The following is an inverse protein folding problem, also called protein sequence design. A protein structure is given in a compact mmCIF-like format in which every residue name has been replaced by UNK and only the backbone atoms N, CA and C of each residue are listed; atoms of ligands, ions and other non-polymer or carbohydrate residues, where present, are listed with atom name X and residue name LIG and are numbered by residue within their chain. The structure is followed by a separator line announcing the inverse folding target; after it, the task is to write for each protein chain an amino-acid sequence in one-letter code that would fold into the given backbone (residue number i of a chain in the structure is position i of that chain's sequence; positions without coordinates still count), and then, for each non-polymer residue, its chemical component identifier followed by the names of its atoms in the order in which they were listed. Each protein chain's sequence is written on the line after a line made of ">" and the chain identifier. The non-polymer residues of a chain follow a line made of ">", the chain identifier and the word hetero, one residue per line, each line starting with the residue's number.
data_IF_450325546121
#
_entry.id   IF_450325546121
#
_cell.length_a   1.000
_cell.length_b   1.000
_cell.length_c   1.000
_cell.angle_alpha   90.00
_cell.angle_beta   90.00
_cell.angle_gamma   90.00
#
_symmetry.space_group_name_H-M   'P 1'
#
loop_
_entity.id
_entity.type
_entity.pdbx_description
1 polymer ?
#
# COMPACT_ATOMS: atom_id res chain seq x y z
N UNK A 1 -22.73 30.87 -5.77
CA UNK A 1 -21.80 29.24 -5.21
C UNK A 1 -21.28 28.62 -6.35
N UNK A 2 -19.95 28.95 -7.19
CA UNK A 2 -19.76 28.34 -8.12
C UNK A 2 -18.73 27.00 -7.49
N UNK A 3 -19.54 25.77 -7.76
CA UNK A 3 -18.99 24.65 -7.31
C UNK A 3 -17.75 24.38 -8.64
N UNK A 4 -17.02 24.88 -8.27
CA UNK A 4 -15.76 24.23 -9.59
C UNK A 4 -15.94 22.58 -10.16
N UNK A 5 -15.81 22.58 -11.93
CA UNK A 5 -15.72 21.42 -11.46
C UNK A 5 -14.54 20.26 -11.70
N UNK A 6 -13.21 20.94 -11.59
CA UNK A 6 -12.63 20.73 -10.56
C UNK A 6 -12.16 19.27 -9.35
N UNK A 7 -13.28 20.56 -8.48
CA UNK A 7 -13.67 19.64 -6.86
C UNK A 7 -15.10 18.75 -7.06
N UNK A 8 -15.62 18.33 -7.89
CA UNK A 8 -16.62 17.34 -7.73
C UNK A 8 -16.04 16.66 -8.16
N UNK A 9 -15.00 16.38 -9.33
CA UNK A 9 -14.06 15.60 -10.06
C UNK A 9 -12.89 15.01 -9.12
N UNK A 10 -12.76 15.46 -7.92
CA UNK A 10 -12.07 15.22 -6.50
C UNK A 10 -13.02 14.66 -5.76
N UNK A 11 -14.03 15.05 -5.65
CA UNK A 11 -14.74 14.12 -4.42
C UNK A 11 -15.41 12.76 -4.98
N UNK A 12 -15.56 12.90 -6.46
CA UNK A 12 -15.71 11.27 -7.35
C UNK A 12 -14.34 10.63 -6.99
N UNK A 13 -13.32 10.89 -6.90
CA UNK A 13 -12.48 10.22 -7.26
C UNK A 13 -11.69 9.78 -6.03
N UNK A 14 -12.08 10.37 -4.77
CA UNK A 14 -11.98 9.95 -3.12
C UNK A 14 -13.16 9.09 -2.84
N UNK A 15 -14.27 9.05 -3.40
CA UNK A 15 -15.33 8.07 -3.35
C UNK A 15 -15.00 6.86 -3.78
N UNK A 16 -14.28 6.98 -4.96
CA UNK A 16 -13.85 5.44 -6.07
C UNK A 16 -12.69 5.10 -5.48
N UNK A 17 -11.99 5.95 -4.51
CA UNK A 17 -10.58 5.73 -4.27
C UNK A 17 -11.19 4.65 -3.28
N UNK A 18 -12.02 5.41 -2.15
CA UNK A 18 -12.58 4.53 -0.72
C UNK A 18 -13.76 3.54 -0.95
N UNK A 19 -13.85 3.42 -1.97
CA UNK A 19 -14.88 1.75 -2.07
C UNK A 19 -13.37 0.74 -3.19
N UNK A 20 -12.79 1.15 -3.79
CA UNK A 20 -11.57 0.56 -4.13
C UNK A 20 -10.84 -0.20 -3.18
N UNK A 21 -10.43 0.47 -2.25
CA UNK A 21 -9.88 0.27 -1.00
C UNK A 21 -10.41 -1.40 -0.06
N UNK A 22 -11.77 -1.04 0.02
CA UNK A 22 -13.14 -1.45 0.76
C UNK A 22 -12.77 -2.85 -0.11
N UNK A 23 -13.41 -2.61 -1.56
CA UNK A 23 -13.39 -3.67 -2.32
C UNK A 23 -12.03 -5.15 -2.54
N UNK A 24 -11.13 -4.44 -2.65
CA UNK A 24 -9.65 -4.76 -2.60
C UNK A 24 -9.69 -5.73 -0.98
N UNK A 25 -9.82 -5.20 0.25
CA UNK A 25 -9.67 -5.81 1.53
C UNK A 25 -10.60 -6.67 1.76
N UNK A 26 -11.33 -6.55 1.19
CA UNK A 26 -12.74 -8.07 1.08
C UNK A 26 -12.46 -8.91 0.23
N UNK A 27 -11.86 -8.90 -0.99
CA UNK A 27 -11.21 -9.68 -1.93
C UNK A 27 -9.80 -10.62 -0.99
N UNK A 28 -9.11 -9.63 -0.62
CA UNK A 28 -7.71 -9.85 0.19
C UNK A 28 -8.07 -11.12 0.94
N UNK A 29 -8.69 -10.37 2.13
CA UNK A 29 -9.09 -11.00 3.49
C UNK A 29 -9.87 -12.51 3.38
N UNK A 30 -10.76 -12.08 2.78
CA UNK A 30 -12.42 -13.10 2.72
C UNK A 30 -12.58 -13.64 1.47
N UNK A 31 -11.83 -13.39 0.50
CA UNK A 31 -11.78 -14.13 -0.76
C UNK A 31 -10.94 -15.42 -0.87
N UNK A 32 -11.14 -16.52 -1.64
CA UNK A 32 -11.18 -17.75 -1.92
C UNK A 32 -9.20 -17.83 -2.24
N UNK A 33 -8.82 -19.26 -1.69
CA UNK A 33 -7.28 -19.12 -1.75
C UNK A 33 -7.12 -19.00 -3.25
N UNK A 34 -6.22 -18.01 -4.05
CA UNK A 34 -6.10 -17.84 -5.54
C UNK A 34 -4.87 -19.21 -5.35
N UNK A 35 -4.77 -19.73 -6.68
CA UNK A 35 -3.63 -20.01 -7.55
C UNK A 35 -2.60 -19.31 -7.27
N UNK A 36 -1.49 -19.47 -7.85
CA UNK A 36 -0.24 -18.76 -7.92
C UNK A 36 0.41 -17.47 -8.22
N UNK A 37 -0.29 -17.61 -9.69
CA UNK A 37 -0.12 -16.32 -10.65
C UNK A 37 -1.18 -14.87 -10.15
N UNK A 38 -2.48 -15.17 -10.01
CA UNK A 38 -3.53 -14.64 -9.05
C UNK A 38 -2.93 -13.77 -7.67
N UNK A 39 -2.21 -15.09 -6.84
CA UNK A 39 -1.31 -14.85 -5.54
C UNK A 39 -0.40 -13.75 -5.56
N UNK A 40 0.04 -13.71 -6.69
CA UNK A 40 1.03 -12.99 -7.24
C UNK A 40 0.03 -11.66 -7.51
N UNK A 41 -0.33 -11.16 -8.69
CA UNK A 41 -0.53 -10.26 -9.17
C UNK A 41 -2.19 -9.59 -7.82
N UNK A 42 -2.56 -10.46 -7.12
CA UNK A 42 -2.97 -9.25 -5.86
C UNK A 42 -1.79 -8.69 -4.99
N UNK A 43 -0.47 -9.79 -5.04
CA UNK A 43 -0.07 -8.88 -3.80
C UNK A 43 0.96 -8.12 -4.58
N UNK A 44 1.25 -7.79 -5.74
CA UNK A 44 1.48 -6.70 -6.86
C UNK A 44 0.44 -5.91 -6.75
N UNK A 45 -0.25 -5.81 -6.57
CA UNK A 45 -1.38 -4.46 -6.66
C UNK A 45 -1.69 -4.08 -5.03
N UNK A 46 -1.59 -5.30 -3.89
CA UNK A 46 -1.51 -5.00 -2.63
C UNK A 46 -0.13 -3.49 -2.06
N UNK A 47 1.20 -4.10 -3.38
CA UNK A 47 2.21 -3.41 -3.40
C UNK A 47 2.24 -2.26 -3.80
N UNK A 48 1.35 -1.94 -4.85
CA UNK A 48 1.28 -0.68 -5.39
C UNK A 48 0.31 0.23 -5.79
N UNK A 49 -0.73 -0.54 -5.75
CA UNK A 49 -1.97 0.22 -6.12
C UNK A 49 -2.44 0.76 -4.39
N UNK A 50 -2.99 -0.15 -3.79
CA UNK A 50 -3.09 0.58 -2.51
C UNK A 50 -2.43 1.33 -1.78
N UNK A 51 -1.04 1.49 -1.63
CA UNK A 51 -0.46 2.06 -1.02
C UNK A 51 -0.68 3.65 -1.89
N UNK A 52 -0.84 3.51 -3.14
CA UNK A 52 -1.38 5.42 -3.78
C UNK A 52 -2.88 5.61 -3.70
N UNK A 53 -3.37 4.60 -3.79
CA UNK A 53 -4.97 5.02 -3.73
C UNK A 53 -5.18 5.03 -2.18
N UNK A 54 -4.42 4.55 -1.25
CA UNK A 54 -4.26 5.22 0.61
C UNK A 54 -3.90 6.53 0.55
N UNK A 55 -2.68 6.68 -0.12
CA UNK A 55 -1.67 7.78 0.03
C UNK A 55 -2.77 9.30 -0.45
N UNK A 56 -3.02 8.73 -1.45
CA UNK A 56 -4.23 10.00 -2.07
C UNK A 56 -5.66 10.08 -1.22
N UNK A 57 -6.53 9.11 -0.55
CA UNK A 57 -7.23 9.49 0.76
C UNK A 57 -6.65 10.44 1.70
N UNK A 58 -5.27 9.73 1.98
CA UNK A 58 -4.85 10.21 3.30
C UNK A 58 -4.90 11.95 3.16
N UNK A 59 -4.09 12.62 1.79
CA UNK A 59 -4.16 13.51 1.45
C UNK A 59 -4.84 14.70 0.82
N UNK A 60 -6.29 13.90 0.38
CA UNK A 60 -7.60 14.68 0.14
C UNK A 60 -8.31 14.72 1.86
N UNK A 61 -8.10 13.93 2.82
CA UNK A 61 -8.53 13.64 4.02
C UNK A 61 -7.62 15.74 4.73
N UNK A 62 -6.14 15.06 4.79
CA UNK A 62 -5.41 16.62 5.07
C UNK A 62 -6.17 18.13 4.48
N UNK A 63 -5.83 17.95 3.31
CA UNK A 63 -6.42 19.11 2.63
C UNK A 63 -7.38 19.87 2.47
N UNK A 64 -8.94 19.04 3.28
CA UNK A 64 -10.04 19.52 3.68
C UNK A 64 -10.69 19.33 4.33
N UNK A 65 -10.31 18.33 5.02
CA UNK A 65 -10.60 18.12 6.64
C UNK A 65 -9.93 18.48 7.73
N UNK A 66 -8.53 18.39 7.68
CA UNK A 66 -7.44 19.22 8.81
C UNK A 66 -7.35 20.81 8.65
N UNK A 67 -8.02 21.05 7.38
CA UNK A 67 -7.82 23.07 7.28
C UNK A 67 -8.92 23.45 8.38
N UNK A 68 -10.11 22.50 8.43
CA UNK A 68 -11.34 22.90 9.55
C UNK A 68 -11.06 22.94 10.75
N UNK A 69 -9.82 22.40 11.12
CA UNK A 69 -9.52 21.90 12.90
C UNK A 69 -8.51 22.53 13.46
N UNK A 70 -7.66 23.63 12.40
CA UNK A 70 -6.69 24.04 12.54
C UNK A 70 -5.39 23.58 12.91
N UNK A 71 -5.23 22.35 12.82
CA UNK A 71 -3.77 21.80 13.19
C UNK A 71 -2.79 21.59 11.80
N UNK A 72 -2.11 22.13 12.21
CA UNK A 72 -0.91 22.41 11.12
C UNK A 72 0.00 20.82 11.12
N UNK A 73 -0.49 20.08 11.47
CA UNK A 73 0.33 18.92 11.55
C UNK A 73 -0.58 17.85 10.37
N UNK A 74 0.76 17.35 9.43
CA UNK A 74 0.30 16.97 8.12
C UNK A 74 0.14 14.91 8.57
N UNK A 75 -1.32 15.00 8.43
CA UNK A 75 -1.72 13.80 8.83
C UNK A 75 -1.19 12.82 7.74
N UNK A 76 -1.45 13.81 6.59
CA UNK A 76 -0.91 12.32 5.43
C UNK A 76 0.43 12.16 5.36
N UNK A 77 1.62 12.77 6.02
CA UNK A 77 2.61 12.43 6.31
C UNK A 77 3.02 11.16 7.54
N UNK A 78 1.80 11.72 8.27
CA UNK A 78 1.67 10.65 9.70
C UNK A 78 1.34 9.52 9.76
N UNK A 79 0.38 9.67 8.46
CA UNK A 79 -0.24 8.32 7.91
C UNK A 79 0.76 7.60 6.83
N UNK A 80 1.93 8.31 6.05
CA UNK A 80 2.57 7.74 5.24
C UNK A 80 3.32 6.16 5.32
N UNK A 81 3.93 6.30 6.86
CA UNK A 81 4.80 5.28 6.72
C UNK A 81 3.66 3.88 7.70
N UNK A 82 3.01 4.04 8.08
CA UNK A 82 1.52 3.16 8.50
C UNK A 82 0.75 2.47 7.25
N UNK A 83 0.52 3.35 6.15
CA UNK A 83 0.04 2.94 5.08
C UNK A 83 1.18 2.45 4.61
N UNK A 84 2.08 2.84 4.26
CA UNK A 84 3.27 1.89 3.55
C UNK A 84 3.46 0.27 4.08
N UNK A 85 3.93 0.06 5.19
CA UNK A 85 3.81 -1.04 6.11
C UNK A 85 3.01 -1.67 6.14
N UNK A 86 1.55 -1.81 5.95
CA UNK A 86 0.70 -2.40 6.10
C UNK A 86 0.48 -2.99 4.83
N UNK A 87 0.24 -1.77 3.85
CA UNK A 87 0.44 -2.88 2.28
C UNK A 87 1.59 -3.51 1.86
N UNK A 88 2.57 -3.51 2.39
CA UNK A 88 3.77 -4.72 2.29
C UNK A 88 3.44 -5.55 3.22
N UNK A 89 3.14 -5.39 4.13
CA UNK A 89 2.95 -6.42 4.90
C UNK A 89 1.54 -7.60 4.31
N UNK A 90 0.50 -6.48 3.90
CA UNK A 90 -0.34 -7.47 2.92
C UNK A 90 -0.56 -7.95 2.08
N UNK A 91 0.95 -7.27 1.21
CA UNK A 91 1.65 -7.94 -0.16
C UNK A 91 1.87 -9.52 0.40
N UNK A 92 2.77 -9.52 0.96
CA UNK A 92 3.87 -10.79 1.68
C UNK A 92 2.66 -11.68 2.56
N UNK A 93 1.44 -11.15 2.87
CA UNK A 93 0.48 -12.48 3.18
C UNK A 93 -0.44 -12.87 2.55
N UNK A 94 -0.89 -11.63 0.99
CA UNK A 94 -1.31 -12.40 -0.16
C UNK A 94 -0.45 -13.24 -1.06
N UNK A 95 0.72 -12.87 -1.10
CA UNK A 95 1.71 -13.70 -2.03
C UNK A 95 1.84 -15.08 -1.31
N UNK A 96 1.66 -15.23 -0.19
CA UNK A 96 1.99 -16.83 0.46
C UNK A 96 0.69 -17.32 0.46
N UNK A 97 -0.61 -16.57 0.63
CA UNK A 97 -1.80 -17.42 0.10
C UNK A 97 -2.20 -17.92 -0.85
N UNK A 98 -1.42 -18.95 -1.13
CA UNK A 98 -1.50 -20.01 -2.37
C UNK A 98 -1.11 -21.27 -1.94
N UNK A 99 -2.63 -22.09 -2.83
CA UNK A 99 -3.16 -23.64 -2.78
C UNK A 99 -1.46 -24.26 -3.30
N UNK A 100 -0.46 -23.80 -3.97
CA UNK A 100 0.45 -24.70 -4.75
C UNK A 100 1.39 -24.17 -3.44
N UNK A 101 2.86 -25.26 -3.33
CA UNK A 101 4.13 -25.24 -2.75
C UNK A 101 5.03 -23.96 -3.53
N UNK A 102 4.34 -22.77 -3.97
CA UNK A 102 4.99 -22.32 -4.62
C UNK A 102 5.21 -20.59 -3.42
N UNK A 103 4.38 -20.66 -2.78
CA UNK A 103 4.82 -19.21 -1.49
C UNK A 103 5.43 -18.98 -1.43
N UNK A 104 7.04 -19.51 -1.11
CA UNK A 104 8.19 -18.78 -1.24
C UNK A 104 8.93 -18.32 -2.60
N UNK A 105 8.82 -19.26 -3.76
CA UNK A 105 8.76 -18.15 -4.73
C UNK A 105 8.42 -16.89 -5.33
N UNK A 106 7.01 -16.97 -5.03
CA UNK A 106 6.41 -15.94 -5.27
C UNK A 106 6.45 -14.83 -4.25
N UNK A 107 7.28 -15.19 -2.69
CA UNK A 107 7.79 -13.86 -2.04
C UNK A 107 9.09 -13.33 -2.80
N UNK A 108 10.15 -14.14 -3.29
CA UNK A 108 11.10 -13.60 -4.23
C UNK A 108 10.93 -12.93 -4.93
N UNK A 109 9.88 -13.25 -5.86
CA UNK A 109 9.11 -12.80 -7.58
C UNK A 109 8.66 -11.16 -6.82
N UNK A 110 7.76 -11.34 -5.67
CA UNK A 110 6.97 -10.10 -4.99
C UNK A 110 8.68 -8.73 -4.41
N UNK A 111 9.50 -9.34 -3.84
CA UNK A 111 10.35 -8.68 -3.48
C UNK A 111 11.00 -8.03 -4.65
N UNK A 112 11.65 -9.02 -5.99
CA UNK A 112 12.18 -8.60 -7.05
C UNK A 112 10.99 -7.59 -7.88
N UNK A 113 10.14 -7.56 -7.91
CA UNK A 113 9.78 -6.65 -8.69
C UNK A 113 8.94 -5.71 -8.09
N UNK A 114 8.53 -5.47 -6.59
CA UNK A 114 8.57 -4.37 -5.79
C UNK A 114 9.77 -3.32 -5.53
N UNK A 115 10.84 -3.91 -4.77
CA UNK A 115 12.00 -3.34 -4.68
C UNK A 115 12.65 -2.07 -5.38
N UNK A 116 13.12 -2.85 -6.87
CA UNK A 116 13.40 -2.10 -8.01
C UNK A 116 12.49 -0.82 -8.57
N UNK A 117 10.87 -0.87 -8.94
CA UNK A 117 10.31 0.44 -8.96
C UNK A 117 10.31 1.33 -7.92
N UNK A 118 9.82 0.17 -6.31
CA UNK A 118 10.05 1.21 -5.12
C UNK A 118 11.27 2.19 -4.95
N UNK A 119 12.48 1.87 -5.55
CA UNK A 119 13.55 2.17 -5.61
C UNK A 119 14.11 3.33 -6.27
N UNK A 120 13.62 3.39 -7.41
CA UNK A 120 13.45 4.66 -8.42
C UNK A 120 12.72 5.47 -8.01
N UNK A 121 10.85 5.52 -8.05
CA UNK A 121 10.35 6.19 -6.98
C UNK A 121 10.43 7.14 -6.03
N UNK A 122 11.19 6.13 -4.75
CA UNK A 122 11.35 6.71 -3.55
C UNK A 122 12.88 7.82 -3.74
N UNK A 123 13.68 6.76 -4.61
CA UNK A 123 14.84 8.00 -4.91
C UNK A 123 14.87 9.72 -5.69
N UNK A 124 13.91 9.06 -6.57
CA UNK A 124 13.43 10.56 -7.39
C UNK A 124 12.25 11.24 -6.42
N UNK A 125 11.25 10.34 -4.95
CA UNK A 125 10.60 11.62 -4.61
C UNK A 125 11.69 12.04 -3.18
N UNK A 126 12.46 11.98 -2.58
CA UNK A 126 13.26 11.78 -1.67
C UNK A 126 15.10 12.61 -1.76
N UNK A 127 14.83 12.86 -3.51
CA UNK A 127 16.23 13.76 -3.61
C UNK A 127 16.91 15.04 -3.34
N UNK A 128 15.72 15.54 -2.73
CA UNK A 128 15.59 16.96 -1.80
C UNK A 128 15.92 16.62 -0.36
N UNK A 129 15.43 15.43 -0.10
CA UNK A 129 15.35 15.27 1.99
C UNK A 129 17.08 14.37 2.46
N UNK A 130 17.18 14.62 3.34
CA UNK A 130 18.52 13.93 4.03
C UNK A 130 17.94 12.28 3.82
N UNK A 131 19.70 11.87 3.13
CA UNK A 131 19.64 10.31 2.89
C UNK A 131 19.03 9.35 3.96
N UNK A 132 18.92 9.42 4.93
CA UNK A 132 18.72 8.50 5.94
C UNK A 132 17.31 8.15 5.86
N UNK A 133 16.46 9.38 5.09
CA UNK A 133 14.74 9.10 4.94
C UNK A 133 14.94 7.55 4.17
N UNK A 134 15.49 7.42 3.03
CA UNK A 134 15.68 6.71 1.98
C UNK A 134 16.02 5.72 2.87
N UNK A 135 17.16 5.35 3.67
CA UNK A 135 17.38 4.01 4.32
C UNK A 135 16.70 3.37 5.27
N UNK A 136 15.88 4.41 6.00
CA UNK A 136 14.57 3.72 6.54
C UNK A 136 13.61 3.01 6.10
N UNK A 137 13.35 4.02 4.68
CA UNK A 137 11.91 3.43 3.67
C UNK A 137 12.66 2.29 3.10
N UNK A 138 13.58 1.59 2.15
CA UNK A 138 14.49 0.42 2.20
C UNK A 138 14.71 -0.56 2.99
N UNK A 139 14.91 0.41 4.15
CA UNK A 139 15.03 -1.10 5.26
C UNK A 139 13.93 -1.54 5.95
N UNK A 140 12.65 -0.79 5.87
CA UNK A 140 11.83 -1.63 6.23
C UNK A 140 11.07 -2.45 5.19
N UNK A 141 11.17 -2.24 4.13
CA UNK A 141 10.37 -2.73 2.93
C UNK A 141 10.81 -4.60 2.46
N UNK A 142 11.84 -4.66 2.72
CA UNK A 142 11.80 -6.33 2.55
C UNK A 142 11.08 -7.11 4.46
N UNK A 143 11.61 -6.62 5.16
CA UNK A 143 11.10 -7.31 6.63
C UNK A 143 9.56 -7.06 6.75
N UNK A 144 9.01 -5.96 6.37
CA UNK A 144 7.12 -5.69 6.12
C UNK A 144 6.49 -6.95 5.35
N UNK A 145 7.58 -7.13 4.05
CA UNK A 145 6.83 -8.29 3.09
C UNK A 145 6.99 -9.71 3.83
N UNK A 146 8.11 -10.17 4.38
CA UNK A 146 8.28 -11.33 5.13
C UNK A 146 7.42 -11.22 6.73
N UNK A 147 7.47 -9.93 7.18
CA UNK A 147 6.36 -10.40 8.48
C UNK A 147 5.12 -10.47 7.94
N UNK A 148 4.61 -10.04 6.74
CA UNK A 148 3.71 -10.54 5.91
C UNK A 148 3.33 -12.14 5.83
N UNK A 149 4.30 -13.02 5.18
CA UNK A 149 4.25 -14.33 5.25
C UNK A 149 4.27 -15.12 6.82
N UNK A 150 5.10 -14.79 7.21
CA UNK A 150 4.81 -15.03 8.85
C UNK A 150 3.62 -15.04 9.33
N UNK A 151 2.74 -13.84 9.27
CA UNK A 151 1.85 -13.94 10.00
C UNK A 151 0.64 -14.99 9.38
N UNK A 152 1.18 -14.77 7.98
CA UNK A 152 0.07 -16.35 7.04
C UNK A 152 0.20 -17.46 7.44
N UNK A 153 1.48 -17.99 7.60
CA UNK A 153 1.88 -19.30 8.35
C UNK A 153 1.16 -19.12 9.49
N UNK A 154 1.39 -19.01 10.90
CA UNK A 154 1.23 -18.80 11.70
C UNK A 154 -0.69 -18.67 12.12
N UNK A 155 -1.02 -17.95 11.22
CA UNK A 155 -2.41 -18.34 11.42
C UNK A 155 -3.21 -19.57 10.55
N UNK A 156 -2.44 -20.56 9.40
CA UNK A 156 -2.88 -21.51 9.13
C UNK A 156 -2.39 -22.80 9.83
N UNK A 157 -1.49 -23.05 10.91
CA UNK A 157 -0.67 -23.74 11.31
C UNK A 157 -1.55 -23.94 12.82
#
# INVERSE_FOLDING_TARGET
>A
MNIDILQIGIVIAFILSCVLIYKFLVMAISGKVPQSPAAMGIGIAALSFLPAISWFVAWFIDRNINQLFGSDLPIYLLLSIPILVSSLTLAGYLATKTSEDTSMMNLKLLIALGVIPHFIVSTFAFMSLPGWMNYLDFGAYIPAIIIGRILYIKMTN
#
